data_IF_713807097837
#
_entry.id   IF_713807097837
#
_cell.length_a   1.000
_cell.length_b   1.000
_cell.length_c   1.000
_cell.angle_alpha   90.00
_cell.angle_beta   90.00
_cell.angle_gamma   90.00
#
_symmetry.space_group_name_H-M   'P 1'
#
loop_
_entity.id
_entity.type
_entity.pdbx_description
1 polymer ?
#
# COMPACT_ATOMS: atom_id res chain seq x y z
N UNK A 1 -2.59 -9.36 8.17
CA UNK A 1 -3.05 -10.93 7.12
C UNK A 1 -3.42 -10.15 5.92
N UNK A 2 -2.89 -9.69 5.19
CA UNK A 2 -2.47 -9.45 3.75
C UNK A 2 -1.86 -10.00 3.10
N UNK A 3 -0.56 -9.98 3.87
CA UNK A 3 0.40 -10.22 3.60
C UNK A 3 0.46 -12.11 3.23
N UNK A 4 -0.16 -12.48 4.38
CA UNK A 4 -0.82 -14.20 4.45
C UNK A 4 -1.25 -14.53 3.27
N UNK A 5 -2.62 -14.30 2.76
CA UNK A 5 -3.40 -14.28 1.57
C UNK A 5 -1.94 -14.12 0.35
N UNK A 6 -1.01 -13.25 0.11
CA UNK A 6 -0.30 -12.68 -0.89
C UNK A 6 0.65 -13.89 -0.90
N UNK A 7 1.19 -14.51 0.30
CA UNK A 7 2.10 -15.75 0.27
C UNK A 7 1.37 -17.07 -0.04
N UNK A 8 0.79 -17.27 0.48
CA UNK A 8 -0.66 -18.27 0.31
C UNK A 8 -1.68 -18.42 -0.63
N UNK A 9 -1.55 -17.57 -1.87
CA UNK A 9 -2.35 -17.29 -2.67
C UNK A 9 -1.77 -17.68 -4.59
N UNK A 10 -2.65 -17.43 -5.31
CA UNK A 10 -1.76 -17.68 -6.65
C UNK A 10 -0.51 -16.46 -7.07
N UNK A 11 0.42 -16.64 -7.86
CA UNK A 11 1.14 -15.89 -7.90
C UNK A 11 0.89 -14.63 -9.06
N UNK A 12 -0.69 -14.55 -8.76
CA UNK A 12 -0.86 -13.14 -10.00
C UNK A 12 -0.78 -11.99 -9.41
N UNK A 13 -0.37 -11.75 -8.37
CA UNK A 13 -0.28 -10.07 -7.66
C UNK A 13 1.22 -9.47 -7.88
N UNK A 14 0.98 -8.23 -8.53
CA UNK A 14 2.24 -7.23 -8.61
C UNK A 14 2.10 -6.16 -7.46
N UNK A 15 2.71 -6.08 -6.14
CA UNK A 15 2.86 -5.17 -5.00
C UNK A 15 3.47 -4.29 -5.23
N UNK A 16 3.26 -2.97 -4.94
CA UNK A 16 3.33 -1.90 -4.62
C UNK A 16 4.21 -1.95 -3.60
N UNK A 17 5.07 -1.36 -2.95
CA UNK A 17 5.44 -0.88 -1.45
C UNK A 17 6.08 0.12 -1.40
N UNK A 18 5.25 1.13 -0.33
CA UNK A 18 5.09 2.69 -0.49
C UNK A 18 6.38 2.54 0.69
N UNK A 19 7.54 2.99 1.11
CA UNK A 19 8.24 2.73 2.41
C UNK A 19 9.40 5.21 2.45
N UNK A 20 9.16 5.10 3.26
CA UNK A 20 9.36 6.03 3.88
C UNK A 20 11.05 6.35 4.86
N UNK A 21 11.77 6.72 4.28
CA UNK A 21 12.96 7.58 5.44
C UNK A 21 12.84 7.93 6.47
N UNK A 22 12.26 7.21 7.53
CA UNK A 22 12.38 7.01 9.12
C UNK A 22 13.00 7.07 9.79
N UNK A 23 14.30 6.30 9.64
CA UNK A 23 14.66 5.46 10.51
C UNK A 23 15.80 6.96 11.40
N UNK A 24 15.99 6.59 12.69
CA UNK A 24 16.59 7.27 14.06
C UNK A 24 14.84 8.83 14.60
N UNK A 25 13.81 8.36 13.89
CA UNK A 25 13.05 9.51 13.84
C UNK A 25 11.79 8.82 15.02
N UNK A 26 11.24 10.01 15.59
CA UNK A 26 10.42 9.94 16.57
C UNK A 26 10.64 9.72 18.13
N UNK A 27 9.88 9.04 19.00
CA UNK A 27 10.35 9.10 20.15
C UNK A 27 10.82 7.89 20.72
N UNK A 28 11.50 7.62 22.16
CA UNK A 28 12.09 6.45 22.64
C UNK A 28 11.21 5.71 22.95
N UNK A 29 11.13 4.27 22.43
CA UNK A 29 10.11 3.48 23.49
C UNK A 29 10.72 3.09 24.63
N UNK A 30 9.40 3.96 25.60
CA UNK A 30 9.82 3.66 27.02
C UNK A 30 8.69 2.95 27.49
N UNK A 31 8.48 1.83 28.22
CA UNK A 31 7.36 0.98 28.45
C UNK A 31 7.94 0.03 29.52
N UNK A 32 7.56 -0.24 29.77
CA UNK A 32 7.81 -1.43 31.14
C UNK A 32 7.81 -2.45 30.80
N UNK A 33 7.08 -2.92 29.77
CA UNK A 33 6.92 -4.29 29.25
C UNK A 33 8.23 -4.47 28.00
N UNK A 34 8.95 -3.67 27.73
CA UNK A 34 10.09 -3.24 26.86
C UNK A 34 11.41 -4.43 27.64
N UNK A 35 11.08 -4.56 29.74
CA UNK A 35 12.05 -5.16 30.30
C UNK A 35 11.80 -6.89 29.75
N UNK A 36 10.86 -6.94 29.72
CA UNK A 36 10.42 -8.39 28.90
C UNK A 36 11.72 -8.93 28.34
N UNK A 37 12.08 -10.56 28.19
CA UNK A 37 13.29 -10.80 27.63
C UNK A 37 12.83 -10.92 25.93
N UNK A 38 11.59 -11.20 25.73
CA UNK A 38 11.22 -11.46 24.35
C UNK A 38 10.85 -10.00 23.72
N UNK A 39 11.06 -9.05 24.36
CA UNK A 39 11.16 -7.48 24.06
C UNK A 39 12.40 -6.73 23.99
N UNK A 40 13.73 -7.77 24.62
CA UNK A 40 14.68 -6.59 24.78
C UNK A 40 15.16 -6.18 23.59
N UNK A 41 15.12 -6.80 22.04
CA UNK A 41 15.18 -5.67 21.19
C UNK A 41 15.07 -4.63 20.52
N UNK A 42 14.00 -4.44 21.25
CA UNK A 42 13.31 -2.89 21.60
C UNK A 42 13.78 -1.98 22.50
N UNK A 43 14.60 -2.09 23.20
CA UNK A 43 15.64 -1.54 24.13
C UNK A 43 16.35 -0.18 23.90
N UNK A 44 16.11 0.71 23.68
CA UNK A 44 16.38 2.40 23.20
C UNK A 44 16.68 2.60 21.92
N UNK A 45 15.36 2.11 21.17
CA UNK A 45 15.43 1.96 20.43
C UNK A 45 14.19 3.40 19.73
N UNK A 46 13.98 3.89 18.71
CA UNK A 46 12.74 4.80 18.56
C UNK A 46 11.76 4.33 18.07
N UNK A 47 10.43 4.74 17.79
CA UNK A 47 9.55 4.60 17.48
C UNK A 47 9.62 4.32 15.93
N UNK A 48 10.10 5.02 15.20
CA UNK A 48 10.44 4.56 13.79
C UNK A 48 12.30 3.72 13.70
N UNK A 49 12.12 3.73 14.42
CA UNK A 49 13.61 2.28 13.64
C UNK A 49 12.93 1.21 13.73
N UNK A 50 11.46 0.54 14.92
CA UNK A 50 10.70 -0.76 14.69
C UNK A 50 9.78 0.02 13.14
N UNK A 51 9.28 0.87 12.69
CA UNK A 51 8.55 0.83 11.37
C UNK A 51 10.16 0.77 10.40
N UNK A 52 11.03 1.14 10.46
CA UNK A 52 12.04 1.17 9.26
C UNK A 52 12.77 -0.28 9.06
N UNK A 53 12.36 -1.20 10.52
CA UNK A 53 12.74 -2.42 9.87
C UNK A 53 11.97 -3.11 9.94
N UNK A 54 10.35 -3.22 10.38
CA UNK A 54 8.96 -3.50 9.79
C UNK A 54 8.84 -2.99 8.19
N UNK A 55 9.33 -2.19 7.72
CA UNK A 55 8.88 -1.86 5.77
C UNK A 55 9.87 -2.94 5.14
N UNK A 56 11.49 -3.06 5.87
CA UNK A 56 12.38 -3.58 5.49
C UNK A 56 12.12 -5.12 5.10
N UNK A 57 11.72 -5.48 6.21
CA UNK A 57 11.78 -6.89 6.61
C UNK A 57 10.12 -7.67 5.71
N UNK A 58 9.24 -6.58 5.59
CA UNK A 58 8.10 -7.02 4.27
C UNK A 58 8.63 -6.73 2.97
N UNK A 59 9.47 -6.13 2.46
CA UNK A 59 10.02 -5.97 1.49
C UNK A 59 10.62 -7.33 0.98
N UNK A 60 11.75 -7.74 1.53
CA UNK A 60 12.49 -8.96 2.05
C UNK A 60 11.33 -9.92 1.90
N UNK A 61 10.48 -10.21 2.67
CA UNK A 61 10.04 -11.42 2.53
C UNK A 61 9.28 -11.44 1.36
N UNK A 62 8.49 -10.67 0.60
CA UNK A 62 8.07 -10.25 -0.75
C UNK A 62 8.94 -11.36 -1.39
N UNK A 63 10.11 -10.55 -1.55
CA UNK A 63 11.03 -11.04 -2.68
C UNK A 63 11.70 -12.50 -2.16
N UNK A 64 11.82 -13.04 -1.09
CA UNK A 64 12.24 -14.18 -0.82
C UNK A 64 11.00 -14.95 -1.18
N UNK A 65 10.04 -14.71 -1.24
CA UNK A 65 8.86 -15.61 -1.28
C UNK A 65 8.25 -15.68 -2.79
N UNK A 66 9.60 -14.65 -3.79
CA UNK A 66 9.50 -14.44 -5.19
C UNK A 66 8.11 -13.87 -5.56
N UNK A 67 7.43 -13.28 -4.83
CA UNK A 67 6.22 -12.07 -5.06
C UNK A 67 6.64 -10.55 -6.08
N UNK A 68 6.06 -10.74 -7.34
CA UNK A 68 6.63 -9.42 -7.81
C UNK A 68 6.20 -8.52 -7.20
N UNK A 69 6.94 -7.65 -7.33
CA UNK A 69 7.01 -6.13 -6.68
C UNK A 69 7.93 -5.12 -6.75
N UNK A 70 7.63 -3.78 -7.05
CA UNK A 70 8.10 -2.66 -6.54
C UNK A 70 8.13 -1.56 -5.74
N UNK A 71 9.31 -0.93 -5.10
CA UNK A 71 9.63 -0.47 -4.04
C UNK A 71 9.51 1.09 -4.41
N UNK A 72 8.59 2.04 -3.38
CA UNK A 72 8.74 3.48 -3.78
C UNK A 72 9.66 3.69 -2.69
N UNK A 73 11.10 4.59 -3.03
CA UNK A 73 11.64 4.93 -1.84
C UNK A 73 11.01 6.04 -1.51
N UNK A 74 10.53 7.03 -0.38
CA UNK A 74 10.33 8.42 -0.24
C UNK A 74 11.19 8.49 0.67
N UNK A 75 11.86 9.90 0.33
CA UNK A 75 12.51 10.58 1.16
C UNK A 75 12.21 11.27 2.49
N UNK A 76 10.84 11.86 2.32
CA UNK A 76 9.58 12.58 2.72
C UNK A 76 8.29 12.34 2.56
N UNK A 77 7.41 12.71 3.30
CA UNK A 77 5.99 13.25 2.72
C UNK A 77 5.58 14.26 3.32
N UNK A 78 5.63 15.14 2.23
CA UNK A 78 4.81 16.15 2.04
C UNK A 78 3.87 16.30 1.01
N UNK A 79 2.95 17.38 0.69
CA UNK A 79 1.71 17.68 -0.51
C UNK A 79 3.08 17.50 -1.93
N UNK A 80 3.90 17.77 -2.10
CA UNK A 80 4.44 17.95 -3.38
C UNK A 80 4.61 16.04 -3.62
N UNK A 81 5.47 15.36 -3.01
CA UNK A 81 5.72 14.23 -3.12
C UNK A 81 4.65 13.58 -3.12
N UNK A 82 3.34 13.62 -2.31
CA UNK A 82 1.86 12.95 -2.72
C UNK A 82 1.16 13.61 -3.67
N UNK A 83 1.49 15.10 -4.52
CA UNK A 83 0.94 15.12 -5.46
C UNK A 83 1.29 14.24 -6.80
N UNK A 84 3.04 14.08 -6.38
CA UNK A 84 4.05 12.98 -7.25
C UNK A 84 3.36 11.99 -7.35
N UNK A 85 3.31 11.67 -6.52
CA UNK A 85 2.77 9.85 -6.01
C UNK A 85 1.28 9.97 -7.13
N UNK A 86 0.72 10.97 -6.87
CA UNK A 86 -0.94 10.21 -6.83
C UNK A 86 -0.84 10.93 -8.66
N UNK A 87 -0.38 11.66 -9.56
CA UNK A 87 0.17 11.71 -10.50
C UNK A 87 0.67 11.16 -11.35
N UNK A 88 1.65 10.15 -10.91
CA UNK A 88 2.46 9.04 -11.06
C UNK A 88 1.01 7.34 -11.56
N UNK A 89 0.35 7.10 -10.80
CA UNK A 89 -0.96 6.05 -11.01
C UNK A 89 -1.64 6.77 -11.53
N UNK A 90 -2.05 8.35 -11.57
CA UNK A 90 -3.09 8.65 -12.95
C UNK A 90 -2.12 8.28 -14.14
N UNK A 91 -0.87 8.22 -14.43
CA UNK A 91 -0.52 8.11 -15.26
C UNK A 91 -0.27 7.37 -15.79
N UNK A 92 0.10 5.76 -14.52
CA UNK A 92 0.27 4.93 -15.37
C UNK A 92 -1.38 3.86 -15.25
N UNK A 93 -1.88 4.14 -15.11
CA UNK A 93 -3.55 4.16 -15.21
C UNK A 93 -3.95 4.52 -16.38
N UNK A 94 -4.04 5.47 -16.95
CA UNK A 94 -4.20 5.67 -18.25
C UNK A 94 -2.79 5.06 -19.54
N UNK A 95 -1.32 5.24 -19.41
CA UNK A 95 -1.19 4.06 -20.44
C UNK A 95 -1.07 2.73 -20.15
N UNK A 96 -1.61 2.21 -19.32
CA UNK A 96 -2.07 0.28 -18.90
C UNK A 96 -3.30 0.34 -19.91
N UNK A 97 -4.08 1.36 -19.08
CA UNK A 97 -5.42 1.26 -20.21
C UNK A 97 -5.13 1.51 -21.79
N UNK A 98 -4.44 2.15 -22.53
CA UNK A 98 -4.02 2.19 -23.95
C UNK A 98 -3.35 1.03 -23.90
N UNK A 99 -2.60 0.31 -23.15
CA UNK A 99 -1.73 -0.81 -23.46
C UNK A 99 -3.22 -2.23 -24.01
N UNK A 100 -3.72 -1.96 -22.81
CA UNK A 100 -4.75 -3.11 -22.60
C UNK A 100 -5.87 -2.72 -23.89
N UNK A 101 -6.19 -1.60 -24.65
CA UNK A 101 -6.88 -1.50 -25.61
C UNK A 101 -8.27 -0.94 -24.75
N UNK A 102 -8.42 -0.39 -23.75
CA UNK A 102 -9.57 -0.52 -23.04
C UNK A 102 -10.15 1.52 -22.88
N UNK A 103 -10.94 1.72 -22.40
CA UNK A 103 -11.54 3.69 -22.14
C UNK A 103 -10.36 3.43 -20.64
N UNK A 104 -9.68 4.52 -20.13
CA UNK A 104 -9.43 4.35 -19.01
C UNK A 104 -10.43 5.53 -18.35
N UNK A 105 -11.00 6.09 -18.88
CA UNK A 105 -11.98 7.47 -18.24
C UNK A 105 -13.71 6.48 -18.50
N UNK A 106 -14.03 5.46 -18.52
CA UNK A 106 -15.02 4.93 -18.77
C UNK A 106 -15.20 3.59 -17.73
N UNK A 107 -16.74 3.77 -16.91
CA UNK A 107 -17.40 2.86 -15.90
C UNK A 107 -17.64 1.77 -15.95
N UNK A 108 -18.45 1.23 -17.33
CA UNK A 108 -19.99 1.01 -17.67
C UNK A 108 -20.79 0.26 -16.43
N UNK A 109 -20.13 -0.81 -16.02
CA UNK A 109 -20.45 -1.46 -14.93
C UNK A 109 -20.50 -0.93 -13.69
N UNK A 110 -20.35 0.46 -13.32
CA UNK A 110 -21.25 1.90 -11.88
C UNK A 110 -22.14 2.53 -13.14
N UNK A 111 -21.99 2.46 -14.18
CA UNK A 111 -23.26 3.08 -15.03
C UNK A 111 -24.43 2.14 -15.16
N UNK A 112 -24.21 1.38 -15.15
CA UNK A 112 -25.48 -0.14 -14.78
C UNK A 112 -25.98 0.01 -13.74
N UNK A 113 -25.67 0.05 -12.68
CA UNK A 113 -26.00 0.17 -10.94
C UNK A 113 -26.44 1.36 -10.99
N UNK A 114 -26.26 2.36 -11.85
CA UNK A 114 -27.06 3.68 -11.83
C UNK A 114 -28.31 4.11 -12.66
N UNK A 115 -28.54 3.21 -13.63
CA UNK A 115 -29.29 3.04 -14.63
C UNK A 115 -30.73 2.15 -14.05
N UNK A 116 -30.48 1.09 -13.16
CA UNK A 116 -31.50 0.09 -12.39
C UNK A 116 -31.90 0.92 -11.14
N UNK A 117 -30.83 1.58 -10.54
CA UNK A 117 -31.56 2.28 -9.63
C UNK A 117 -32.51 3.17 -10.38
N UNK A 118 -31.78 4.29 -11.26
CA UNK A 118 -33.30 4.95 -11.64
C UNK A 118 -34.59 4.64 -11.92
N UNK A 119 -34.29 3.41 -13.26
CA UNK A 119 -35.87 2.47 -13.37
C UNK A 119 -36.72 1.96 -12.12
N UNK A 120 -36.09 1.31 -10.99
CA UNK A 120 -36.72 0.86 -9.69
C UNK A 120 -37.23 2.37 -9.07
N UNK A 121 -36.57 3.00 -9.34
CA UNK A 121 -37.22 4.20 -7.94
C UNK A 121 -38.29 4.81 -9.25
N UNK A 122 -38.41 4.93 -10.60
CA UNK A 122 -39.51 5.29 -11.29
C UNK A 122 -40.70 4.34 -11.31
N UNK A 123 -40.39 2.91 -10.75
CA UNK A 123 -41.09 2.22 -10.41
C UNK A 123 -41.80 2.15 -9.59
N UNK A 124 -41.71 3.04 -7.89
CA UNK A 124 -42.07 3.03 -7.02
C UNK A 124 -42.89 4.04 -6.80
N UNK A 125 -43.31 5.07 -7.79
CA UNK A 125 -44.05 6.12 -8.02
C UNK A 125 -45.34 5.93 -8.13
#
# INVERSE_FOLDING_TARGET
ARVLLCRAGPGDKLFALMTLEVAGKGGLISNPLVKAPALAYLQRRRRCDLLDAEQRATAETLVRNGCPMRLFELDRLDEEVMGALMMHFMLETIISAGLLKVNAFDQPAVEEGKVLARKFLSEMG
#
